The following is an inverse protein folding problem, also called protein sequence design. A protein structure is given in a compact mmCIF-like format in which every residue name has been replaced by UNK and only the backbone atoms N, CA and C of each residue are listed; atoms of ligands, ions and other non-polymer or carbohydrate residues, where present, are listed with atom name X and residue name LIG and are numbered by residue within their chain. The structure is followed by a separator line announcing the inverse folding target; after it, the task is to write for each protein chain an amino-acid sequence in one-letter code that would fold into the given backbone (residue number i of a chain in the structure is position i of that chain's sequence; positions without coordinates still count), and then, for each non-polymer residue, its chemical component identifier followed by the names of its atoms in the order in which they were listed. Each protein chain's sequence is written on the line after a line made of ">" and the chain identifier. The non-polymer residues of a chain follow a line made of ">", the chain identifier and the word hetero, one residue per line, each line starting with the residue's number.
data_IF_213316044584
#
_entry.id   IF_213316044584
#
_cell.length_a   1.000
_cell.length_b   1.000
_cell.length_c   1.000
_cell.angle_alpha   90.00
_cell.angle_beta   90.00
_cell.angle_gamma   90.00
#
_symmetry.space_group_name_H-M   'P 1'
#
loop_
_entity.id
_entity.type
_entity.pdbx_description
1 polymer ?
#
# COMPACT_ATOMS: atom_id res chain seq x y z
N UNK A 1 30.04 1.36 9.43
CA UNK A 1 29.43 -0.14 9.13
C UNK A 1 28.08 0.08 9.33
N UNK A 2 26.98 0.46 8.42
CA UNK A 2 25.21 0.18 8.91
C UNK A 2 24.76 -0.52 8.95
N UNK A 3 24.93 -1.36 10.09
CA UNK A 3 23.64 -3.00 10.44
C UNK A 3 21.97 -1.79 10.39
N UNK A 4 21.51 -2.19 9.15
CA UNK A 4 20.38 -1.84 8.55
C UNK A 4 19.93 -3.20 9.63
N UNK A 5 19.21 -2.05 11.06
CA UNK A 5 18.37 -3.05 11.79
C UNK A 5 17.16 -3.66 10.89
N UNK A 6 17.25 -5.10 10.63
CA UNK A 6 16.15 -5.86 9.76
C UNK A 6 14.97 -5.87 10.71
N UNK A 7 14.95 -5.97 11.98
CA UNK A 7 13.56 -5.25 13.04
C UNK A 7 13.30 -4.41 12.70
N UNK A 8 13.65 -3.39 12.57
CA UNK A 8 12.68 -1.78 11.74
C UNK A 8 12.38 -1.89 10.52
N UNK A 9 12.96 -2.31 9.67
CA UNK A 9 12.36 -2.95 8.29
C UNK A 9 11.12 -3.57 8.85
N UNK A 10 11.00 -4.84 9.28
CA UNK A 10 9.59 -5.82 9.71
C UNK A 10 9.15 -4.67 10.49
N UNK A 11 9.32 -3.67 11.30
CA UNK A 11 8.13 -3.32 12.31
C UNK A 11 7.59 -2.20 10.93
N UNK A 12 8.12 -1.69 10.35
CA UNK A 12 7.91 -0.28 9.37
C UNK A 12 6.26 -0.81 8.16
N UNK A 13 6.85 -2.54 8.21
CA UNK A 13 5.90 -3.28 7.45
C UNK A 13 4.54 -3.97 8.40
N UNK A 14 4.58 -4.19 9.82
CA UNK A 14 3.84 -4.36 10.24
C UNK A 14 2.34 -3.19 10.77
N UNK A 15 1.14 -4.09 10.68
CA UNK A 15 0.56 -3.45 11.32
C UNK A 15 -0.16 -4.29 12.93
N UNK A 16 -0.82 -3.62 13.61
CA UNK A 16 -1.78 -4.03 14.85
C UNK A 16 -2.96 -4.67 14.39
N UNK A 17 -3.41 -5.94 14.24
CA UNK A 17 -4.65 -6.66 13.69
C UNK A 17 -5.58 -6.36 14.48
N UNK A 18 -7.07 -5.82 13.95
CA UNK A 18 -7.61 -5.29 14.40
C UNK A 18 -8.41 -6.07 15.09
N UNK A 19 -8.53 -7.57 14.60
CA UNK A 19 -9.22 -8.30 14.87
C UNK A 19 -8.82 -8.97 16.40
N UNK A 20 -7.97 -8.91 16.98
CA UNK A 20 -7.01 -9.35 17.97
C UNK A 20 -8.08 -8.37 19.01
N UNK A 21 -7.83 -7.25 18.92
CA UNK A 21 -8.33 -6.60 19.80
C UNK A 21 -9.99 -6.62 20.12
N UNK A 22 -10.67 -6.59 19.11
CA UNK A 22 -12.28 -6.61 19.00
C UNK A 22 -12.42 -7.85 19.43
N UNK A 23 -11.58 -9.44 19.30
CA UNK A 23 -12.33 -10.76 19.67
C UNK A 23 -11.78 -10.36 21.62
N UNK A 24 -10.89 -9.79 21.94
CA UNK A 24 -10.19 -9.34 23.52
C UNK A 24 -11.82 -8.99 23.85
N UNK A 25 -12.41 -7.88 23.69
CA UNK A 25 -12.87 -6.99 23.73
C UNK A 25 -14.63 -7.68 24.16
N UNK A 26 -14.82 -8.46 22.93
CA UNK A 26 -16.37 -9.43 23.04
C UNK A 26 -15.73 -10.53 24.10
N UNK A 27 -14.65 -10.60 24.88
CA UNK A 27 -14.37 -11.89 25.63
C UNK A 27 -14.15 -13.22 24.85
N UNK A 28 -14.14 -12.78 23.39
CA UNK A 28 -14.31 -14.14 22.59
C UNK A 28 -12.65 -15.08 22.78
N UNK A 29 -12.42 -16.36 22.23
CA UNK A 29 -10.89 -16.79 22.56
C UNK A 29 -10.02 -16.31 21.43
N UNK A 30 -8.95 -15.69 21.53
CA UNK A 30 -7.74 -15.51 20.73
C UNK A 30 -6.60 -16.26 20.23
N UNK A 31 -7.29 -17.65 20.93
CA UNK A 31 -5.76 -18.76 20.35
C UNK A 31 -5.66 -18.56 19.00
N UNK A 32 -4.36 -18.41 18.23
CA UNK A 32 -4.48 -18.57 16.85
C UNK A 32 -4.47 -16.89 16.49
N UNK A 33 -4.71 -16.03 16.68
CA UNK A 33 -5.32 -15.02 16.24
C UNK A 33 -3.73 -14.12 16.59
N UNK A 34 -2.76 -13.79 15.41
CA UNK A 34 -1.39 -12.90 15.81
C UNK A 34 -1.70 -11.71 16.56
N UNK A 35 -0.74 -10.64 17.03
CA UNK A 35 -1.04 -9.35 17.75
C UNK A 35 -0.87 -8.45 16.31
N UNK A 36 0.01 -8.69 15.24
CA UNK A 36 0.64 -8.08 14.43
C UNK A 36 0.26 -8.90 12.92
N UNK A 37 0.19 -7.93 11.81
CA UNK A 37 -0.35 -8.53 10.53
C UNK A 37 0.85 -8.30 10.16
N UNK A 38 1.82 -9.33 9.23
CA UNK A 38 3.23 -8.99 8.45
C UNK A 38 2.71 -8.86 7.51
N UNK A 39 3.10 -7.83 6.51
CA UNK A 39 2.83 -7.46 5.42
C UNK A 39 4.04 -8.00 4.31
N UNK A 40 5.38 -8.02 4.99
CA UNK A 40 6.73 -8.59 4.20
C UNK A 40 6.27 -9.92 3.86
N UNK A 41 7.62 -10.23 2.88
CA UNK A 41 7.94 -11.50 2.74
C UNK A 41 9.38 -11.75 2.53
N UNK A 42 9.84 -13.10 3.32
CA UNK A 42 11.71 -13.07 3.02
C UNK A 42 11.58 -14.34 3.01
N UNK A 43 13.21 -14.60 2.04
CA UNK A 43 13.91 -15.33 1.76
C UNK A 43 15.17 -15.36 1.86
N UNK A 44 15.97 -16.78 2.02
CA UNK A 44 17.45 -16.10 2.30
C UNK A 44 18.18 -15.48 2.05
N UNK A 45 17.64 -14.58 0.59
CA UNK A 45 18.33 -13.81 0.27
C UNK A 45 17.47 -12.08 -0.21
N UNK A 46 15.82 -11.93 0.09
CA UNK A 46 15.35 -11.00 0.26
C UNK A 46 14.45 -10.43 1.28
N UNK A 47 14.20 -9.45 1.50
CA UNK A 47 13.22 -9.27 2.04
C UNK A 47 11.76 -8.24 1.38
N UNK A 48 10.98 -8.67 1.01
CA UNK A 48 10.10 -8.28 0.37
C UNK A 48 8.72 -6.90 1.19
N UNK A 49 9.05 -5.98 0.76
CA UNK A 49 8.16 -4.60 1.47
C UNK A 49 7.01 -3.91 0.56
N UNK A 50 6.02 -3.49 1.49
CA UNK A 50 5.13 -2.85 0.56
C UNK A 50 5.15 -1.74 -0.39
N UNK A 51 5.48 -1.47 -1.33
CA UNK A 51 6.10 -0.62 -1.97
C UNK A 51 5.46 0.81 -1.45
N UNK A 52 3.98 0.94 -0.97
CA UNK A 52 4.07 2.31 -0.02
C UNK A 52 4.46 2.64 0.69
N UNK A 53 5.84 1.99 0.92
CA UNK A 53 6.91 2.12 2.49
C UNK A 53 8.06 2.71 1.61
N UNK A 54 8.31 3.35 0.18
CA UNK A 54 9.07 3.75 -0.89
C UNK A 54 9.54 4.87 0.26
N UNK A 55 8.73 5.82 0.16
CA UNK A 55 9.12 7.26 0.85
C UNK A 55 9.67 7.31 2.09
N UNK A 56 8.92 6.37 3.30
CA UNK A 56 10.14 6.55 4.60
C UNK A 56 11.18 5.57 4.71
N UNK A 57 11.45 4.56 3.61
CA UNK A 57 12.48 3.74 3.30
C UNK A 57 13.82 4.76 2.73
N UNK A 58 13.45 6.09 1.75
CA UNK A 58 14.12 6.91 1.40
C UNK A 58 14.41 8.16 2.34
N UNK A 59 13.21 8.66 3.37
CA UNK A 59 13.88 9.32 4.12
C UNK A 59 14.50 9.03 5.34
N UNK A 60 14.11 7.77 5.63
CA UNK A 60 15.06 7.30 6.59
C UNK A 60 16.86 6.49 6.16
N UNK A 61 16.64 5.94 5.25
CA UNK A 61 17.97 5.37 4.58
C UNK A 61 18.70 6.55 3.33
N UNK A 62 19.62 7.34 3.26
CA UNK A 62 20.20 8.27 2.65
C UNK A 62 20.59 7.83 1.42
N UNK A 63 21.12 6.70 1.55
CA UNK A 63 22.09 5.97 0.86
C UNK A 63 21.23 4.90 0.11
N UNK A 64 20.35 4.78 0.31
CA UNK A 64 19.66 3.45 -0.49
C UNK A 64 19.44 3.88 -2.15
N UNK A 65 19.70 2.51 -2.56
CA UNK A 65 19.43 2.29 -4.34
C UNK A 65 18.51 1.90 -4.23
N UNK A 66 17.60 2.38 -5.28
CA UNK A 66 16.06 2.21 -5.49
C UNK A 66 16.25 1.87 -6.54
N UNK A 67 16.06 0.14 -7.17
CA UNK A 67 16.06 -0.61 -8.75
C UNK A 67 14.38 -0.42 -8.79
N UNK A 68 14.13 -0.27 -10.05
CA UNK A 68 12.65 -0.80 -10.43
C UNK A 68 12.98 -1.90 -11.46
N UNK A 69 12.12 -2.94 -10.57
CA UNK A 69 12.33 -4.59 -11.06
C UNK A 69 10.81 -4.82 -11.50
N UNK A 70 10.03 -4.11 -11.90
CA UNK A 70 8.74 -3.93 -12.24
C UNK A 70 8.77 -4.83 -13.76
N UNK A 71 7.76 -6.14 -14.09
CA UNK A 71 6.98 -6.34 -14.89
C UNK A 71 5.85 -5.25 -15.58
N UNK A 72 7.07 -4.30 -16.46
CA UNK A 72 6.41 -3.79 -17.30
C UNK A 72 5.62 -4.27 -18.49
N UNK A 73 4.29 -4.49 -18.44
CA UNK A 73 3.26 -4.79 -19.16
C UNK A 73 3.00 -4.11 -20.53
N UNK A 74 2.82 -4.40 -21.82
CA UNK A 74 2.45 -4.05 -23.15
C UNK A 74 1.33 -2.84 -22.53
N UNK A 75 1.67 -1.70 -23.14
CA UNK A 75 0.49 -0.56 -23.13
C UNK A 75 -0.79 -1.26 -23.82
N UNK A 76 -2.02 -0.57 -23.12
CA UNK A 76 -3.29 -0.77 -23.60
C UNK A 76 -3.79 0.05 -24.63
N UNK A 77 -3.70 0.11 -25.65
CA UNK A 77 -4.78 1.46 -26.12
C UNK A 77 -6.14 1.40 -26.03
N UNK A 78 -7.03 2.14 -25.32
CA UNK A 78 -8.50 2.02 -24.94
C UNK A 78 -8.70 3.69 -24.95
N UNK A 79 -9.85 4.03 -25.50
CA UNK A 79 -10.05 5.39 -25.81
C UNK A 79 -11.85 5.41 -24.51
N UNK A 80 -12.02 6.41 -23.89
CA UNK A 80 -12.96 6.73 -23.10
C UNK A 80 -14.10 7.37 -23.66
N UNK A 81 -15.48 7.03 -24.07
CA UNK A 81 -16.16 7.25 -24.99
C UNK A 81 -17.72 8.04 -23.70
N UNK A 82 -17.50 9.27 -23.46
CA UNK A 82 -17.98 9.90 -22.77
C UNK A 82 -17.58 11.49 -22.28
N UNK A 83 -18.06 11.88 -21.22
CA UNK A 83 -18.06 13.04 -20.63
C UNK A 83 -17.24 12.85 -18.98
N UNK A 84 -16.20 13.59 -18.82
CA UNK A 84 -15.73 13.59 -17.37
C UNK A 84 -16.47 14.53 -16.72
N UNK A 85 -16.87 14.67 -15.13
CA UNK A 85 -17.17 15.48 -14.49
C UNK A 85 -15.80 15.90 -13.84
N UNK A 86 -15.95 16.88 -13.50
CA UNK A 86 -14.97 18.11 -13.03
C UNK A 86 -13.83 17.27 -12.37
N UNK A 87 -14.68 16.43 -11.39
CA UNK A 87 -14.16 15.46 -10.15
C UNK A 87 -13.30 14.50 -10.69
N UNK A 88 -13.44 13.97 -11.55
CA UNK A 88 -13.61 12.59 -12.32
C UNK A 88 -12.20 13.63 -12.91
N UNK A 89 -11.90 14.43 -14.02
CA UNK A 89 -11.13 14.89 -14.69
C UNK A 89 -9.93 15.44 -13.63
N UNK A 90 -10.01 16.25 -12.35
CA UNK A 90 -9.18 16.25 -11.19
C UNK A 90 -8.32 15.16 -11.10
N UNK A 91 -9.29 13.84 -10.47
CA UNK A 91 -8.80 12.32 -9.99
C UNK A 91 -7.84 12.11 -11.34
N UNK A 92 -8.29 12.47 -12.65
CA UNK A 92 -7.13 11.82 -13.53
C UNK A 92 -6.07 12.53 -13.49
N UNK A 93 -6.54 13.31 -14.17
CA UNK A 93 -4.62 14.27 -13.34
C UNK A 93 -3.99 14.03 -12.80
N UNK A 94 -4.29 13.49 -11.73
CA UNK A 94 -3.59 13.38 -10.33
C UNK A 94 -3.37 12.08 -10.17
N UNK A 95 -3.93 11.17 -10.99
CA UNK A 95 -3.27 9.74 -11.09
C UNK A 95 -2.46 9.65 -12.60
N UNK A 96 -2.47 10.56 -13.21
CA UNK A 96 -1.34 10.43 -14.36
C UNK A 96 -0.07 11.09 -13.50
N UNK A 97 -0.24 12.58 -12.87
CA UNK A 97 0.92 12.99 -12.34
C UNK A 97 2.01 12.18 -11.31
N UNK A 98 1.05 11.10 -10.64
CA UNK A 98 1.61 10.17 -9.66
C UNK A 98 2.29 8.85 -9.94
N UNK A 99 3.21 8.62 -9.49
CA UNK A 99 3.82 7.04 -10.29
C UNK A 99 3.33 5.64 -8.98
N UNK A 100 2.38 6.32 -7.77
CA UNK A 100 2.00 5.32 -6.54
C UNK A 100 0.92 6.05 -6.19
N UNK A 101 -0.47 5.38 -5.59
CA UNK A 101 -1.13 6.30 -4.40
C UNK A 101 -2.53 5.07 -4.71
N UNK A 102 -3.49 5.83 -3.78
CA UNK A 102 -4.90 5.24 -3.61
C UNK A 102 -5.83 6.67 -4.35
N UNK A 103 -6.51 6.09 -5.29
CA UNK A 103 -7.62 6.78 -5.57
C UNK A 103 -9.17 6.72 -4.98
N UNK A 104 -8.82 7.50 -3.93
CA UNK A 104 -9.96 7.56 -3.00
C UNK A 104 -11.50 8.01 -3.40
N UNK A 105 -12.20 7.68 -4.27
CA UNK A 105 -13.48 8.29 -4.83
C UNK A 105 -14.90 7.64 -4.08
N UNK A 106 -15.54 9.02 -3.75
CA UNK A 106 -16.54 7.90 -3.07
C UNK A 106 -17.97 7.70 -4.16
N UNK A 107 -18.95 7.01 -3.69
CA UNK A 107 -19.92 6.38 -4.81
C UNK A 107 -21.05 7.48 -4.39
N UNK A 108 -21.23 8.06 -5.70
CA UNK A 108 -22.37 8.70 -5.83
C UNK A 108 -24.23 7.65 -5.98
N UNK A 109 -24.60 7.99 -4.80
CA UNK A 109 -25.80 6.70 -5.22
C UNK A 109 -26.66 7.70 -6.02
N UNK A 110 -26.73 7.44 -7.24
CA UNK A 110 -27.82 8.17 -7.91
C UNK A 110 -29.18 7.65 -7.63
N UNK A 111 -29.84 8.41 -6.63
CA UNK A 111 -31.17 8.62 -6.09
C UNK A 111 -31.71 8.75 -7.79
N UNK A 112 -32.74 8.03 -8.37
CA UNK A 112 -33.84 8.28 -9.50
C UNK A 112 -34.31 9.21 -8.99
N UNK A 113 -34.79 9.74 -10.14
CA UNK A 113 -35.64 10.79 -9.73
C UNK A 113 -37.51 10.71 -9.11
#
# INVERSE_FOLDING_TARGET
>A
MLEIDLTFLIDLSCYYFILLYLKQAMRQPTYQIPERMYLFGESDYYLWLPRGLLYPLQDKFKQVVVEDRRKVQRSIRVAFKGELTLEQELALSDMNSKENGLLHAGQVLERSF
#
